data_IF_412786862754
#
_entry.id   IF_412786862754
#
_cell.length_a   1.000
_cell.length_b   1.000
_cell.length_c   1.000
_cell.angle_alpha   90.00
_cell.angle_beta   90.00
_cell.angle_gamma   90.00
#
_symmetry.space_group_name_H-M   'P 1'
#
loop_
_entity.id
_entity.type
_entity.pdbx_description
1 polymer ?
#
# COMPACT_ATOMS: atom_id res chain seq x y z
N UNK A 1 0.61 17.98 2.94
CA UNK A 1 1.76 16.20 3.11
C UNK A 1 1.02 15.38 4.16
N UNK A 2 0.89 15.39 5.14
CA UNK A 2 0.19 14.79 6.13
C UNK A 2 -0.99 13.50 5.73
N UNK A 3 -2.02 13.93 5.04
CA UNK A 3 -3.03 13.63 3.97
C UNK A 3 -2.37 12.74 2.90
N UNK A 4 -1.54 13.43 2.10
CA UNK A 4 -1.06 12.69 1.02
C UNK A 4 -0.14 11.15 1.53
N UNK A 5 0.47 11.32 2.53
CA UNK A 5 1.34 9.86 3.41
C UNK A 5 0.27 9.13 3.88
N UNK A 6 -0.75 9.36 4.56
CA UNK A 6 -2.00 8.86 5.25
C UNK A 6 -2.47 8.02 4.28
N UNK A 7 -3.12 8.79 3.39
CA UNK A 7 -3.40 7.92 1.96
C UNK A 7 -2.47 7.21 1.15
N UNK A 8 -1.64 7.17 1.04
CA UNK A 8 -0.32 5.97 -0.03
C UNK A 8 -0.09 5.14 0.88
N UNK A 9 0.19 5.33 2.32
CA UNK A 9 0.56 4.18 2.91
C UNK A 9 -0.14 2.76 3.45
N UNK A 10 -1.68 3.29 3.07
CA UNK A 10 -3.13 2.01 2.94
C UNK A 10 -3.07 1.51 1.62
N UNK A 11 -2.09 2.01 0.72
CA UNK A 11 -1.99 1.03 -0.84
C UNK A 11 -1.96 -0.34 -0.66
N UNK A 12 -1.04 -1.05 0.00
CA UNK A 12 -0.86 -2.13 0.04
C UNK A 12 -1.69 -2.60 0.71
N UNK A 13 -2.39 -2.40 1.42
CA UNK A 13 -3.86 -2.72 2.32
C UNK A 13 -5.40 -2.62 0.93
N UNK A 14 -5.30 -2.09 0.53
CA UNK A 14 -6.10 -1.65 -0.60
C UNK A 14 -6.14 -2.20 -1.39
N UNK A 15 -4.87 -3.02 -2.56
CA UNK A 15 -4.77 -3.59 -3.56
C UNK A 15 -4.30 -4.78 -3.04
N UNK A 16 -4.58 -5.00 -2.31
CA UNK A 16 -4.12 -7.13 -1.66
C UNK A 16 -4.98 -7.97 -2.49
N UNK A 17 -3.93 -8.51 -3.04
CA UNK A 17 -4.31 -9.35 -4.11
C UNK A 17 -4.27 -10.98 -3.10
N UNK A 18 -4.43 -11.39 -2.35
CA UNK A 18 -4.46 -12.83 -1.70
C UNK A 18 -5.03 -12.60 -0.60
N UNK A 19 -6.00 -13.43 0.67
CA UNK A 19 -6.59 -13.69 1.21
C UNK A 19 -5.99 -12.58 2.61
N UNK A 20 -6.55 -12.25 3.04
CA UNK A 20 -6.08 -11.10 4.34
C UNK A 20 -5.50 -11.71 5.85
N UNK A 21 -6.95 -12.82 5.57
CA UNK A 21 -7.27 -13.91 6.95
C UNK A 21 -5.88 -14.64 6.76
N UNK A 22 -5.52 -15.32 5.68
CA UNK A 22 -4.36 -16.34 5.37
C UNK A 22 -3.06 -15.80 5.11
N UNK A 23 -2.76 -14.26 4.77
CA UNK A 23 -1.84 -14.01 4.34
C UNK A 23 -1.23 -12.27 5.16
N UNK A 24 -0.20 -12.09 5.04
CA UNK A 24 0.24 -10.72 5.72
C UNK A 24 1.39 -10.39 4.58
N UNK A 25 0.88 -8.68 4.32
CA UNK A 25 1.83 -8.09 3.36
C UNK A 25 2.29 -6.78 4.67
N UNK A 26 3.61 -7.47 4.27
CA UNK A 26 4.57 -6.13 5.30
C UNK A 26 5.07 -5.11 4.91
N UNK A 27 4.98 -3.87 4.55
CA UNK A 27 5.52 -3.01 3.72
C UNK A 27 6.87 -2.66 5.07
N UNK A 28 8.00 -3.02 4.78
CA UNK A 28 9.88 -2.77 5.45
C UNK A 28 9.45 -1.12 4.99
N UNK A 29 9.51 -0.66 3.82
CA UNK A 29 9.51 0.72 3.40
C UNK A 29 8.53 1.21 3.00
N UNK A 30 8.03 2.78 2.61
CA UNK A 30 7.47 3.36 2.04
C UNK A 30 8.38 4.76 1.23
N UNK A 31 8.26 4.68 -0.05
CA UNK A 31 8.55 5.98 -1.14
C UNK A 31 7.71 6.53 -1.13
N UNK A 32 7.52 7.93 -1.47
CA UNK A 32 6.84 8.92 -1.73
C UNK A 32 7.28 9.48 -2.68
N UNK A 33 6.78 9.70 -3.64
CA UNK A 33 7.53 10.86 -4.91
C UNK A 33 6.08 11.97 -5.17
N UNK A 34 5.74 13.68 -4.84
CA UNK A 34 5.07 14.44 -4.46
C UNK A 34 5.36 15.41 -5.69
N UNK A 35 4.45 15.20 -6.78
CA UNK A 35 4.35 16.09 -7.84
C UNK A 35 4.08 17.69 -7.38
N UNK A 36 2.92 17.70 -6.25
CA UNK A 36 2.35 18.35 -5.96
C UNK A 36 1.74 18.63 -4.64
N UNK A 37 1.14 19.65 -4.05
CA UNK A 37 0.19 19.48 -2.81
C UNK A 37 -0.96 18.96 -3.65
N UNK A 38 -2.01 18.39 -2.84
CA UNK A 38 -3.51 18.14 -3.09
C UNK A 38 -4.41 18.98 -3.10
N UNK A 39 -5.33 18.94 -3.67
CA UNK A 39 -6.76 20.27 -3.71
C UNK A 39 -7.44 19.61 -3.36
N UNK A 40 -8.50 19.98 -2.28
CA UNK A 40 -10.03 19.56 -1.88
C UNK A 40 -9.93 18.08 -1.12
N UNK A 41 -11.08 17.81 -0.89
CA UNK A 41 -11.37 16.72 0.23
C UNK A 41 -11.19 15.52 -0.09
N UNK A 42 -11.25 15.10 -1.36
CA UNK A 42 -10.97 13.78 -2.00
C UNK A 42 -9.42 13.16 -2.61
N UNK A 43 -9.31 12.34 -2.23
CA UNK A 43 -8.42 11.77 -3.18
C UNK A 43 -8.48 10.53 -3.51
N UNK A 44 -8.07 10.29 -4.66
CA UNK A 44 -7.78 8.98 -5.83
C UNK A 44 -6.61 8.23 -5.54
N UNK A 45 -7.21 6.81 -4.91
CA UNK A 45 -6.12 6.09 -4.66
C UNK A 45 -6.03 5.38 -5.34
N UNK A 46 -5.27 4.51 -6.69
CA UNK A 46 -4.93 3.41 -7.65
C UNK A 46 -3.72 3.08 -6.84
N UNK A 47 -4.25 1.69 -7.03
CA UNK A 47 -2.57 0.77 -6.07
C UNK A 47 -2.58 -0.46 -6.78
N UNK A 48 -1.69 -1.06 -6.85
CA UNK A 48 -1.17 -2.44 -7.84
C UNK A 48 -0.64 -2.84 -6.41
N UNK A 49 -0.91 -3.80 -6.17
CA UNK A 49 -0.01 -4.90 -5.38
C UNK A 49 0.39 -6.54 -6.43
N UNK A 50 2.07 -6.43 -6.90
CA UNK A 50 2.31 -7.90 -7.09
C UNK A 50 3.27 -8.80 -6.58
N UNK A 51 2.70 -9.71 -6.53
CA UNK A 51 3.25 -11.10 -5.54
C UNK A 51 3.81 -11.35 -6.65
N UNK A 52 5.47 -11.84 -6.14
CA UNK A 52 6.27 -12.78 -6.55
C UNK A 52 6.63 -13.95 -6.03
N UNK A 53 7.26 -15.06 -7.02
CA UNK A 53 7.18 -16.37 -6.01
C UNK A 53 7.94 -16.05 -4.42
N UNK A 54 7.62 -16.77 -3.29
CA UNK A 54 8.48 -16.90 -2.26
C UNK A 54 7.95 -15.24 -1.56
N UNK A 55 8.66 -14.94 -0.62
CA UNK A 55 8.35 -13.49 0.39
C UNK A 55 8.27 -12.68 0.30
N UNK A 56 8.18 -11.99 -1.28
CA UNK A 56 8.57 -10.61 -1.65
C UNK A 56 7.52 -9.95 -2.62
N UNK A 57 6.90 -9.04 -2.28
CA UNK A 57 6.33 -8.35 -3.12
C UNK A 57 6.24 -6.53 -3.83
N UNK A 58 5.74 -6.15 -4.26
CA UNK A 58 5.36 -4.60 -4.57
C UNK A 58 4.16 -4.19 -4.90
N UNK A 59 4.07 -3.27 -3.86
CA UNK A 59 2.36 -2.18 -4.20
C UNK A 59 3.48 -0.79 -4.77
N UNK A 60 2.36 -0.86 -6.12
CA UNK A 60 2.98 0.88 -6.50
C UNK A 60 1.32 1.43 -6.62
N UNK A 61 1.74 2.79 -6.25
CA UNK A 61 0.86 3.51 -6.14
C UNK A 61 0.21 4.76 -6.88
N UNK A 62 -0.70 5.44 -7.00
CA UNK A 62 -0.95 7.00 -7.78
C UNK A 62 -2.09 7.33 -7.22
N UNK A 63 -1.79 8.44 -6.92
CA UNK A 63 -2.11 9.38 -5.96
C UNK A 63 -3.08 10.85 -6.49
N UNK A 64 -4.40 10.91 -6.83
CA UNK A 64 -4.74 12.20 -7.55
C UNK A 64 -5.65 12.76 -7.12
N UNK A 65 -5.79 14.09 -7.42
CA UNK A 65 -7.05 14.54 -7.01
C UNK A 65 -8.07 15.48 -8.33
N UNK A 66 -9.08 15.78 -8.26
CA UNK A 66 -9.65 16.26 -9.45
C UNK A 66 -8.92 17.10 -10.45
N UNK A 67 -8.09 17.42 -10.04
CA UNK A 67 -6.86 17.95 -11.04
C UNK A 67 -5.87 16.95 -11.84
N UNK A 68 -5.91 15.81 -11.12
CA UNK A 68 -5.34 14.70 -11.97
C UNK A 68 -4.25 14.24 -10.76
N UNK A 69 -2.89 13.58 -11.08
CA UNK A 69 -1.95 13.04 -10.44
C UNK A 69 -1.35 13.93 -8.99
N UNK A 70 -0.94 14.01 -8.51
CA UNK A 70 -0.39 14.17 -6.95
C UNK A 70 1.08 13.62 -6.34
N UNK A 71 0.70 12.71 -6.31
CA UNK A 71 1.80 11.51 -6.04
C UNK A 71 2.18 10.29 -6.64
N UNK A 72 3.08 9.52 -6.64
CA UNK A 72 3.58 8.21 -6.92
C UNK A 72 4.11 7.27 -5.50
N UNK A 73 3.56 6.60 -5.23
CA UNK A 73 4.45 5.67 -4.32
C UNK A 73 4.13 4.43 -4.47
N UNK A 74 5.58 3.60 -3.54
CA UNK A 74 5.84 2.31 -3.77
C UNK A 74 6.32 1.85 -2.79
N UNK A 75 5.78 0.09 -2.30
CA UNK A 75 6.25 0.16 -0.73
C UNK A 75 6.80 -1.46 -1.53
N UNK A 76 7.76 -2.05 -1.23
CA UNK A 76 8.77 -3.11 -1.13
C UNK A 76 7.36 -4.03 -0.29
N UNK A 77 7.13 -5.74 0.03
CA UNK A 77 6.59 -6.05 0.62
C UNK A 77 7.37 -7.48 1.05
N UNK A 78 7.26 -7.78 2.08
CA UNK A 78 7.61 -8.87 2.61
C UNK A 78 5.98 -9.67 2.66
N UNK A 79 5.60 -10.73 2.16
CA UNK A 79 4.68 -11.72 2.17
C UNK A 79 4.42 -12.79 2.62
N UNK A 80 4.21 -13.20 3.74
CA UNK A 80 3.82 -14.19 4.15
C UNK A 80 2.52 -14.92 4.76
N UNK A 81 2.64 -16.43 5.19
CA UNK A 81 1.16 -16.81 5.88
C UNK A 81 1.12 -16.23 7.07
N UNK A 82 -0.25 -16.00 7.28
CA UNK A 82 -0.09 -15.62 9.09
C UNK A 82 0.20 -16.81 9.95
N UNK A 83 0.87 -16.17 10.89
CA UNK A 83 1.20 -17.15 11.99
C UNK A 83 0.24 -18.25 12.35
N UNK A 84 -0.39 -19.11 12.54
CA UNK A 84 -1.11 -20.13 13.44
C UNK A 84 -1.05 -19.29 14.79
N UNK A 85 -2.15 -19.40 15.63
CA UNK A 85 -2.45 -19.02 17.02
C UNK A 85 -2.07 -19.23 17.85
N UNK A 86 -0.63 -19.29 18.90
CA UNK A 86 -0.56 -20.16 19.71
C UNK A 86 -1.66 -20.51 20.55
N UNK A 87 -0.99 -21.62 20.97
CA UNK A 87 -2.04 -22.46 21.65
C UNK A 87 -2.58 -21.81 22.93
N UNK A 88 -3.62 -21.35 23.19
CA UNK A 88 -4.60 -20.91 24.92
C UNK A 88 -3.60 -21.49 26.06
N UNK A 89 -2.90 -20.82 26.40
CA UNK A 89 -2.42 -21.50 27.84
C UNK A 89 -3.15 -21.77 29.19
#
# INVERSE_FOLDING_TARGET
>A
MQRTVLTVDSANGMSAVLDIEKWMFIPPELSVHILRPPVGQWLHLDAVTEVAPGWTGLTTGTLSDRHGPVARSAQSLFVARQPEAPPER
#
